data_IF_049588815244
#
_entry.id   IF_049588815244
#
_cell.length_a   1.000
_cell.length_b   1.000
_cell.length_c   1.000
_cell.angle_alpha   90.00
_cell.angle_beta   90.00
_cell.angle_gamma   90.00
#
_symmetry.space_group_name_H-M   'P 1'
#
loop_
_entity.id
_entity.type
_entity.pdbx_description
1 polymer ?
#
# COMPACT_ATOMS: atom_id res chain seq x y z
N UNK A 1 -10.49 -15.62 -5.64
CA UNK A 1 -9.84 -14.97 -7.05
C UNK A 1 -11.25 -14.30 -7.08
N UNK A 2 -12.66 -14.58 -7.86
CA UNK A 2 -13.62 -14.09 -8.26
C UNK A 2 -14.05 -13.31 -7.17
N UNK A 3 -14.54 -13.41 -5.89
CA UNK A 3 -14.82 -12.65 -4.94
C UNK A 3 -14.37 -11.34 -4.47
N UNK A 4 -13.08 -11.92 -4.80
CA UNK A 4 -12.05 -10.13 -4.29
C UNK A 4 -12.03 -9.59 -5.78
N UNK A 5 -12.18 -9.95 -7.18
CA UNK A 5 -12.48 -9.39 -8.06
C UNK A 5 -13.33 -8.23 -7.61
N UNK A 6 -14.63 -8.93 -7.55
CA UNK A 6 -16.18 -8.54 -7.24
C UNK A 6 -15.87 -6.86 -6.22
N UNK A 7 -15.13 -7.14 -5.00
CA UNK A 7 -14.79 -6.49 -4.32
C UNK A 7 -14.34 -5.30 -4.52
N UNK A 8 -13.54 -4.99 -5.82
CA UNK A 8 -12.81 -4.09 -6.07
C UNK A 8 -13.67 -3.27 -7.43
N UNK A 9 -14.84 -3.31 -7.62
CA UNK A 9 -15.96 -2.26 -8.16
C UNK A 9 -17.01 -1.90 -6.87
N UNK A 10 -16.55 -2.13 -5.87
CA UNK A 10 -17.63 -1.57 -4.51
C UNK A 10 -18.19 0.27 -4.89
N UNK A 11 -17.33 0.82 -5.64
CA UNK A 11 -17.51 2.24 -5.68
C UNK A 11 -19.11 2.16 -6.81
N UNK A 12 -19.22 1.32 -7.50
CA UNK A 12 -20.50 1.33 -7.90
C UNK A 12 -20.53 1.82 -9.51
N UNK A 13 -19.33 2.99 -9.36
CA UNK A 13 -19.17 3.44 -11.37
C UNK A 13 -18.37 2.72 -11.98
N UNK A 14 -18.48 2.76 -13.41
CA UNK A 14 -18.14 2.35 -14.51
C UNK A 14 -16.22 2.64 -14.44
N UNK A 15 -15.69 1.31 -14.33
CA UNK A 15 -14.17 1.01 -14.10
C UNK A 15 -13.25 0.58 -15.50
N UNK A 16 -12.23 1.14 -15.61
CA UNK A 16 -11.44 0.05 -17.50
C UNK A 16 -11.28 -0.84 -16.16
N UNK A 17 -11.57 -2.28 -16.73
CA UNK A 17 -10.63 -3.56 -16.34
C UNK A 17 -9.20 -3.39 -16.65
N UNK A 18 -9.13 -3.12 -17.65
CA UNK A 18 -7.38 -3.46 -18.02
C UNK A 18 -6.57 -2.59 -17.07
N UNK A 19 -6.87 -1.22 -16.66
CA UNK A 19 -6.06 -0.28 -15.40
C UNK A 19 -6.38 -1.03 -14.25
N UNK A 20 -7.92 -2.02 -14.58
CA UNK A 20 -7.92 -2.45 -13.05
C UNK A 20 -6.63 -3.62 -12.51
N UNK A 21 -6.38 -4.31 -13.75
CA UNK A 21 -5.43 -5.62 -13.23
C UNK A 21 -4.46 -4.80 -13.21
N UNK A 22 -3.95 -3.99 -14.02
CA UNK A 22 -2.33 -3.05 -13.69
C UNK A 22 -2.36 -2.47 -12.53
N UNK A 23 -3.19 -1.77 -12.07
CA UNK A 23 -3.32 -1.65 -10.87
C UNK A 23 -2.62 -2.94 -9.92
N UNK A 24 -3.41 -4.08 -9.93
CA UNK A 24 -3.63 -4.96 -8.94
C UNK A 24 -2.08 -5.92 -9.15
N UNK A 25 -1.28 -5.86 -10.30
CA UNK A 25 0.30 -6.35 -10.45
C UNK A 25 1.15 -5.26 -10.12
N UNK A 26 1.05 -3.68 -10.14
CA UNK A 26 1.58 -2.92 -9.53
C UNK A 26 2.64 -2.08 -10.45
N UNK A 27 1.80 -1.26 -11.45
CA UNK A 27 2.40 -0.53 -12.76
C UNK A 27 1.89 0.72 -11.59
N UNK A 28 3.20 1.53 -11.45
CA UNK A 28 3.15 2.94 -11.24
C UNK A 28 3.29 3.80 -12.14
N UNK A 29 2.40 4.03 -13.20
CA UNK A 29 2.10 5.21 -13.65
C UNK A 29 0.87 6.13 -13.30
N UNK A 30 0.83 7.35 -13.21
CA UNK A 30 -0.30 8.33 -12.50
C UNK A 30 -1.40 7.53 -13.47
N UNK A 31 -1.73 7.22 -13.98
CA UNK A 31 -2.99 6.74 -15.00
C UNK A 31 -3.50 5.53 -14.00
N UNK A 32 -2.87 4.78 -13.77
CA UNK A 32 -3.11 3.57 -12.48
C UNK A 32 -3.25 4.16 -10.90
N UNK A 33 -2.32 4.90 -10.84
CA UNK A 33 -2.47 5.63 -9.54
C UNK A 33 -4.01 6.31 -9.09
N UNK A 34 -4.25 7.23 -10.13
CA UNK A 34 -5.05 7.93 -10.21
C UNK A 34 -6.58 7.27 -10.33
N UNK A 35 -6.53 5.85 -10.91
CA UNK A 35 -7.48 4.65 -11.04
C UNK A 35 -7.29 4.07 -9.74
N UNK A 36 -6.66 3.95 -9.07
CA UNK A 36 -6.74 3.37 -8.26
C UNK A 36 -7.23 4.09 -7.10
N UNK A 37 -7.07 5.64 -7.03
CA UNK A 37 -7.09 6.94 -6.27
C UNK A 37 -9.33 6.98 -6.49
N UNK A 38 -9.36 6.72 -7.64
CA UNK A 38 -10.87 6.89 -7.75
C UNK A 38 -11.89 6.03 -7.88
N UNK A 39 -11.77 4.87 -7.58
CA UNK A 39 -12.17 3.68 -7.51
C UNK A 39 -12.00 3.08 -6.26
N UNK A 40 -11.30 4.15 -5.28
CA UNK A 40 -10.92 4.01 -3.79
C UNK A 40 -10.05 2.04 -3.75
N UNK A 41 -9.17 1.71 -4.48
CA UNK A 41 -9.05 0.48 -5.01
C UNK A 41 -6.97 0.59 -4.57
N UNK A 42 -6.85 2.03 -4.18
CA UNK A 42 -5.36 2.25 -4.06
C UNK A 42 -4.45 1.33 -3.33
N UNK A 43 -5.09 1.51 -1.89
CA UNK A 43 -4.77 -0.20 -1.05
C UNK A 43 -4.22 -1.35 -1.69
N UNK A 44 -4.90 -1.61 -3.04
CA UNK A 44 -4.26 -2.64 -4.01
C UNK A 44 -3.40 -2.71 -4.55
N UNK A 45 -2.81 -2.00 -4.65
CA UNK A 45 -1.62 -1.12 -5.68
C UNK A 45 -0.59 -2.47 -5.44
N UNK A 46 -0.48 -3.24 -6.98
CA UNK A 46 0.72 -4.18 -6.39
C UNK A 46 0.44 -5.04 -5.32
N UNK A 47 -0.78 -5.54 -5.05
CA UNK A 47 -1.19 -6.77 -4.09
C UNK A 47 -1.25 -8.38 -4.31
N UNK A 48 -1.18 -8.49 -5.71
CA UNK A 48 -1.19 -9.64 -6.50
C UNK A 48 -0.11 -9.27 -7.97
N UNK A 49 0.78 -9.12 -7.86
CA UNK A 49 1.93 -9.08 -8.35
C UNK A 49 2.41 -10.31 -9.60
N UNK A 50 1.93 -11.28 -8.89
CA UNK A 50 2.15 -12.23 -9.67
C UNK A 50 1.40 -12.71 -10.37
N UNK A 51 0.24 -11.80 -10.70
CA UNK A 51 -1.17 -12.36 -11.28
C UNK A 51 -1.28 -12.30 -12.73
N UNK A 52 -1.54 -13.46 -13.23
CA UNK A 52 -2.02 -13.66 -14.81
C UNK A 52 -2.50 -12.93 -15.44
N UNK A 53 -2.58 -12.16 -16.31
CA UNK A 53 -3.94 -11.51 -16.75
C UNK A 53 -5.12 -12.74 -17.33
N UNK A 54 -4.21 -13.55 -17.58
CA UNK A 54 -5.19 -14.54 -18.00
C UNK A 54 -6.39 -15.18 -17.06
N UNK A 55 -5.76 -15.39 -15.68
CA UNK A 55 -6.49 -15.29 -14.42
C UNK A 55 -7.44 -14.18 -14.14
N UNK A 56 -6.76 -13.28 -14.37
CA UNK A 56 -7.99 -11.90 -14.53
C UNK A 56 -9.38 -11.85 -14.82
N UNK A 57 -8.87 -11.99 -15.89
CA UNK A 57 -9.81 -12.25 -17.99
C UNK A 57 -11.10 -13.43 -16.82
N UNK A 58 -10.83 -14.78 -16.41
CA UNK A 58 -11.45 -15.64 -16.25
C UNK A 58 -11.94 -15.28 -14.85
N UNK A 59 -11.32 -14.24 -14.03
CA UNK A 59 -12.12 -14.31 -13.38
C UNK A 59 -13.54 -13.23 -13.34
N UNK A 60 -13.13 -12.00 -14.32
CA UNK A 60 -14.44 -11.43 -14.85
C UNK A 60 -15.17 -11.99 -16.10
N UNK A 61 -14.91 -12.86 -16.37
CA UNK A 61 -15.97 -13.61 -17.69
C UNK A 61 -16.94 -14.33 -16.19
N UNK A 62 -16.17 -15.50 -14.91
CA UNK A 62 -16.68 -15.98 -14.12
C UNK A 62 -17.99 -15.08 -13.62
N UNK A 63 -18.07 -13.64 -13.48
CA UNK A 63 -18.25 -12.24 -12.63
C UNK A 63 -19.72 -12.42 -13.38
N UNK A 64 -19.18 -11.96 -14.50
CA UNK A 64 -20.37 -11.78 -16.02
C UNK A 64 -21.39 -12.71 -16.26
N UNK A 65 -20.79 -13.95 -16.57
CA UNK A 65 -21.71 -14.97 -16.35
C UNK A 65 -22.84 -15.27 -15.30
N UNK A 66 -22.66 -15.04 -13.98
CA UNK A 66 -23.44 -14.73 -13.29
C UNK A 66 -23.89 -13.42 -12.56
N UNK A 67 -24.18 -12.34 -13.88
CA UNK A 67 -24.73 -11.98 -13.57
C UNK A 67 -24.43 -10.44 -12.55
N UNK A 68 -23.12 -10.31 -11.57
CA UNK A 68 -22.41 -9.67 -10.44
C UNK A 68 -22.17 -8.17 -11.29
N UNK A 69 -21.89 -8.28 -12.38
CA UNK A 69 -21.00 -7.21 -13.28
C UNK A 69 -21.58 -7.17 -14.73
N UNK A 70 -21.18 -5.90 -15.35
CA UNK A 70 -21.84 -5.56 -17.01
C UNK A 70 -20.12 -5.23 -16.88
N UNK A 71 -20.02 -5.45 -18.20
CA UNK A 71 -18.43 -5.40 -19.06
C UNK A 71 -19.00 -4.68 -20.38
N UNK A 72 -18.86 -3.59 -20.54
CA UNK A 72 -19.20 -2.85 -22.14
C UNK A 72 -17.91 -1.82 -22.45
N UNK A 73 -17.61 -1.89 -23.72
CA UNK A 73 -15.95 -1.86 -23.95
C UNK A 73 -15.01 -1.17 -22.99
N UNK A 74 -14.28 -2.59 -22.26
CA UNK A 74 -13.83 -2.45 -21.49
C UNK A 74 -13.89 -1.82 -20.47
N UNK A 75 -15.13 -1.34 -20.04
CA UNK A 75 -15.36 -0.87 -18.93
C UNK A 75 -16.27 -2.15 -17.70
N UNK A 76 -16.03 -2.03 -16.64
CA UNK A 76 -16.87 -2.71 -15.99
C UNK A 76 -17.97 -2.06 -14.71
N UNK A 77 -18.98 -2.94 -14.29
CA UNK A 77 -19.65 -1.71 -13.63
C UNK A 77 -20.64 -3.21 -12.59
N UNK A 78 -20.68 -2.85 -11.27
CA UNK A 78 -21.64 -3.52 -10.27
C UNK A 78 -23.24 -3.62 -10.71
N UNK A 79 -23.51 -5.19 -11.37
CA UNK A 79 -24.69 -4.69 -11.05
C UNK A 79 -25.79 -5.08 -9.88
N UNK A 80 -26.90 -4.63 -10.14
CA UNK A 80 -27.60 -4.28 -8.53
C UNK A 80 -27.33 -6.09 -7.81
N UNK A 81 -27.33 -6.62 -8.66
CA UNK A 81 -27.30 -8.84 -8.00
C UNK A 81 -25.91 -8.31 -7.48
N UNK A 82 -25.02 -8.23 -7.99
CA UNK A 82 -23.39 -8.16 -7.66
C UNK A 82 -23.69 -7.06 -6.36
N UNK A 83 -24.19 -5.88 -6.50
CA UNK A 83 -24.35 -4.84 -4.89
C UNK A 83 -24.82 -6.19 -3.64
N UNK A 84 -26.13 -6.37 -4.37
CA UNK A 84 -26.59 -7.69 -2.87
C UNK A 84 -25.69 -8.41 -2.63
N UNK A 85 -24.77 -9.34 -3.83
CA UNK A 85 -24.01 -10.27 -3.48
C UNK A 85 -22.62 -9.67 -2.42
N UNK A 86 -21.86 -8.37 -2.30
CA UNK A 86 -21.37 -7.56 -1.67
C UNK A 86 -21.81 -7.67 -0.28
N UNK A 87 -22.86 -7.09 0.20
CA UNK A 87 -23.57 -6.86 1.34
C UNK A 87 -23.70 -7.95 2.10
N UNK A 88 -23.87 -9.42 1.36
CA UNK A 88 -24.15 -10.62 1.86
C UNK A 88 -22.53 -11.43 2.70
N UNK A 89 -21.38 -10.84 1.79
CA UNK A 89 -20.12 -11.12 2.21
C UNK A 89 -19.33 -9.98 1.89
N UNK A 90 -19.57 -8.82 3.40
CA UNK A 90 -18.62 -8.11 3.68
C UNK A 90 -17.24 -8.45 3.86
N UNK A 91 -16.67 -8.26 2.94
CA UNK A 91 -14.57 -8.90 3.28
C UNK A 91 -14.03 -7.47 3.74
N UNK A 92 -13.46 -7.62 5.19
CA UNK A 92 -13.08 -6.37 6.00
C UNK A 92 -11.83 -6.07 5.66
N UNK A 93 -11.03 -5.40 4.39
CA UNK A 93 -9.80 -5.52 4.18
C UNK A 93 -8.92 -4.22 4.51
N UNK A 94 -9.72 -3.23 5.54
CA UNK A 94 -9.54 -2.07 5.99
C UNK A 94 -8.10 -2.13 6.97
N UNK A 95 -6.88 -1.51 6.62
CA UNK A 95 -5.56 -1.47 7.47
C UNK A 95 -4.88 -1.85 6.35
N UNK A 96 -5.09 -2.76 4.84
CA UNK A 96 -4.34 -3.06 3.77
C UNK A 96 -3.42 -1.50 3.22
N UNK A 97 -2.88 -0.83 3.36
CA UNK A 97 -1.89 -0.15 2.36
C UNK A 97 -0.37 -0.32 1.35
N UNK A 98 -0.91 -1.07 0.68
CA UNK A 98 0.29 -0.96 -0.77
C UNK A 98 0.96 0.14 -0.87
N UNK A 99 -0.04 0.95 -1.15
CA UNK A 99 0.56 2.79 -1.51
C UNK A 99 1.94 2.85 -0.99
N UNK A 100 1.26 2.88 0.30
CA UNK A 100 2.56 3.22 1.61
C UNK A 100 3.76 2.09 1.86
N UNK A 101 3.12 0.66 2.03
CA UNK A 101 4.31 -0.04 2.61
C UNK A 101 4.22 -1.40 1.42
N UNK A 102 3.58 -1.45 0.14
CA UNK A 102 3.77 -2.54 -0.65
C UNK A 102 5.20 -2.72 -1.10
N UNK A 103 6.02 -1.63 -1.62
CA UNK A 103 7.68 -2.31 -2.12
C UNK A 103 8.18 -3.09 -1.56
N UNK A 104 8.24 -2.56 -0.04
CA UNK A 104 9.12 -2.91 1.02
C UNK A 104 8.48 -3.82 2.02
N UNK A 105 7.66 -4.38 2.39
CA UNK A 105 6.31 -4.37 3.20
C UNK A 105 7.57 -5.91 3.68
N UNK A 106 7.90 -7.16 2.79
CA UNK A 106 8.13 -8.19 3.21
C UNK A 106 9.66 -8.28 3.09
N UNK A 107 10.34 -7.02 2.97
CA UNK A 107 11.85 -6.97 3.75
C UNK A 107 11.87 -6.88 4.46
N UNK A 108 10.98 -5.52 5.29
CA UNK A 108 10.56 -4.99 6.59
C UNK A 108 10.20 -5.85 7.07
N UNK A 109 9.24 -6.63 6.96
CA UNK A 109 9.24 -8.07 8.14
C UNK A 109 10.30 -9.15 8.15
N UNK A 110 10.67 -9.46 7.19
CA UNK A 110 11.98 -10.26 7.61
C UNK A 110 12.71 -9.72 8.28
N UNK A 111 13.11 -8.63 8.01
CA UNK A 111 14.50 -7.84 8.87
C UNK A 111 13.58 -7.86 10.56
N UNK A 112 12.78 -7.69 10.67
CA UNK A 112 11.77 -7.71 12.05
C UNK A 112 11.84 -8.98 12.54
N UNK A 113 11.29 -9.95 11.34
CA UNK A 113 11.96 -11.16 12.35
C UNK A 113 13.18 -11.87 12.82
N UNK A 114 14.12 -11.12 12.16
CA UNK A 114 15.85 -11.31 12.25
C UNK A 114 16.13 -10.65 13.42
N UNK A 115 15.82 -9.30 13.85
CA UNK A 115 15.80 -8.92 14.73
C UNK A 115 15.29 -9.21 16.25
N UNK A 116 14.02 -9.94 15.86
CA UNK A 116 13.77 -10.60 17.30
C UNK A 116 13.87 -12.08 17.71
N UNK A 117 15.06 -12.52 16.21
CA UNK A 117 15.48 -13.92 17.08
C UNK A 117 17.06 -13.09 17.54
N UNK A 118 17.60 -12.60 16.83
CA UNK A 118 19.09 -11.85 17.18
C UNK A 118 18.87 -11.27 19.32
N UNK A 119 18.03 -10.65 18.80
CA UNK A 119 17.58 -9.71 20.39
C UNK A 119 17.15 -11.26 21.08
N UNK A 120 16.14 -11.82 20.95
CA UNK A 120 16.17 -12.97 21.64
C UNK A 120 17.51 -14.07 22.56
N UNK A 121 18.52 -14.22 21.26
CA UNK A 121 19.39 -15.12 21.61
C UNK A 121 20.57 -13.98 22.63
N UNK A 122 20.34 -12.79 22.55
CA UNK A 122 20.96 -11.68 23.26
C UNK A 122 20.60 -11.50 24.18
N UNK A 123 19.93 -11.99 24.67
CA UNK A 123 18.86 -12.00 25.86
C UNK A 123 19.42 -13.22 27.24
N UNK A 124 19.40 -14.23 26.12
CA UNK A 124 20.35 -15.42 26.89
C UNK A 124 21.59 -15.66 26.94
N UNK A 125 22.42 -14.84 26.46
CA UNK A 125 24.28 -14.76 26.18
C UNK A 125 24.40 -15.60 25.11
N UNK A 126 23.50 -16.49 24.44
CA UNK A 126 24.15 -17.26 23.30
C UNK A 126 24.47 -16.54 21.80
N UNK A 127 25.63 -16.94 21.38
CA UNK A 127 25.98 -16.48 20.35
C UNK A 127 25.97 -17.49 19.40
N UNK A 128 25.69 -18.93 19.32
CA UNK A 128 26.19 -19.62 18.68
C UNK A 128 24.74 -20.58 18.61
N UNK A 129 23.68 -19.79 17.11
CA UNK A 129 22.84 -20.41 16.72
C UNK A 129 22.36 -20.22 14.90
N UNK A 130 21.50 -20.94 14.62
CA UNK A 130 21.19 -20.66 13.53
C UNK A 130 20.32 -19.79 12.94
N UNK A 131 20.51 -18.74 12.39
CA UNK A 131 19.94 -17.71 11.72
C UNK A 131 18.91 -17.85 10.75
N UNK A 132 17.72 -17.27 11.23
CA UNK A 132 16.60 -17.37 10.08
C UNK A 132 16.98 -16.88 8.69
N UNK A 133 18.27 -15.73 8.77
CA UNK A 133 18.48 -15.18 7.83
C UNK A 133 20.02 -15.02 7.40
N UNK A 134 20.33 -15.20 6.53
CA UNK A 134 21.62 -15.49 6.37
C UNK A 134 22.36 -14.31 4.95
N UNK A 135 21.32 -13.45 4.18
CA UNK A 135 21.85 -12.93 2.97
C UNK A 135 22.31 -11.31 3.84
N UNK A 136 23.56 -10.93 2.76
CA UNK A 136 24.48 -10.11 3.51
C UNK A 136 23.65 -8.48 4.01
N UNK A 137 22.61 -8.18 3.48
CA UNK A 137 22.08 -7.30 3.58
C UNK A 137 21.62 -6.86 5.03
N UNK A 138 20.56 -8.10 4.91
CA UNK A 138 19.99 -8.04 6.86
C UNK A 138 20.78 -8.13 7.70
N UNK A 139 22.26 -9.05 7.54
CA UNK A 139 23.12 -9.12 8.77
C UNK A 139 23.65 -7.54 8.68
N UNK A 140 23.83 -6.87 7.78
CA UNK A 140 24.82 -5.45 7.76
C UNK A 140 23.54 -4.79 8.54
N UNK A 141 21.95 -4.74 8.12
CA UNK A 141 21.41 -3.73 8.85
C UNK A 141 21.12 -4.17 10.74
N UNK A 142 21.22 -5.54 10.72
CA UNK A 142 20.71 -5.86 12.32
C UNK A 142 22.33 -5.10 13.05
N UNK A 143 23.32 -5.84 12.57
CA UNK A 143 24.83 -5.14 13.16
C UNK A 143 24.93 -3.98 13.39
N UNK A 144 24.88 -2.80 12.63
CA UNK A 144 24.34 -1.52 12.45
C UNK A 144 23.88 -0.74 13.64
N UNK A 145 22.22 -1.13 13.50
CA UNK A 145 21.40 -1.46 14.52
C UNK A 145 21.85 -1.70 16.14
N UNK A 146 22.48 -2.78 16.17
CA UNK A 146 22.71 -3.18 17.40
C UNK A 146 24.02 -2.41 17.95
N UNK A 147 24.95 -2.05 17.06
CA UNK A 147 26.25 -1.38 17.37
C UNK A 147 25.68 0.58 17.78
N UNK A 148 24.87 0.92 17.34
CA UNK A 148 24.32 2.15 17.51
C UNK A 148 23.50 2.38 18.29
N UNK A 149 22.92 1.05 19.37
CA UNK A 149 22.24 1.01 19.96
C UNK A 149 22.37 1.28 21.67
N UNK A 150 21.47 1.95 22.53
CA UNK A 150 21.79 2.16 24.05
C UNK A 150 21.87 0.62 24.90
N UNK A 151 22.42 0.39 25.66
CA UNK A 151 22.14 -0.72 26.77
C UNK A 151 20.75 -1.74 27.00
N UNK A 152 20.08 -0.91 26.90
CA UNK A 152 18.45 -0.71 27.38
C UNK A 152 17.76 -1.43 25.96
N UNK A 153 18.71 -1.88 24.76
CA UNK A 153 17.87 -2.19 23.79
C UNK A 153 17.09 -3.35 24.18
N UNK A 154 17.13 -4.30 24.55
CA UNK A 154 16.46 -5.57 24.55
C UNK A 154 14.91 -4.98 25.25
N UNK A 155 15.08 -4.75 26.90
CA UNK A 155 13.73 -3.85 26.91
C UNK A 155 13.31 -2.88 26.14
N UNK A 156 13.78 -2.43 26.06
CA UNK A 156 13.07 -0.85 24.56
C UNK A 156 12.45 -1.56 23.81
N UNK A 157 13.26 -2.65 22.79
CA UNK A 157 12.51 -3.61 21.96
C UNK A 157 11.47 -4.29 21.82
N UNK A 158 11.38 -4.82 23.33
CA UNK A 158 10.89 -5.86 23.37
C UNK A 158 9.28 -5.10 24.28
N UNK A 159 9.49 -4.12 24.83
CA UNK A 159 8.42 -3.27 25.40
C UNK A 159 7.60 -2.74 23.91
N UNK A 160 8.18 -2.20 23.25
CA UNK A 160 7.75 -1.81 21.55
C UNK A 160 7.29 -2.79 20.85
N UNK A 161 7.40 -3.84 21.04
CA UNK A 161 6.63 -4.60 20.28
C UNK A 161 5.34 -5.00 20.66
N UNK A 162 5.59 -5.54 22.32
CA UNK A 162 4.17 -5.57 23.20
C UNK A 162 3.10 -4.40 22.81
N UNK A 163 3.83 -3.47 22.71
CA UNK A 163 2.67 -2.31 22.54
C UNK A 163 2.27 -2.30 21.11
N UNK A 164 3.21 -2.58 20.27
CA UNK A 164 2.36 -2.38 19.05
C UNK A 164 1.44 -3.45 19.12
N UNK A 165 1.82 -4.66 19.02
CA UNK A 165 0.57 -5.64 19.36
C UNK A 165 -0.56 -5.77 19.57
N UNK A 166 -0.34 -4.86 20.97
CA UNK A 166 -1.74 -4.78 21.76
C UNK A 166 -2.50 -3.44 20.65
N UNK A 167 -1.91 -2.49 19.84
CA UNK A 167 -2.81 -1.86 19.26
C UNK A 167 -3.68 -2.50 17.80
N UNK A 168 -3.37 -3.40 17.48
CA UNK A 168 -3.65 -4.15 15.97
C UNK A 168 -4.57 -5.05 16.73
N UNK A 169 -5.75 -5.77 15.91
CA UNK A 169 -6.49 -6.56 16.35
C UNK A 169 -5.93 -7.77 16.46
N UNK A 170 -6.15 -8.64 17.34
CA UNK A 170 -5.54 -9.90 18.35
C UNK A 170 -5.43 -11.18 17.41
N UNK A 171 -6.24 -11.29 16.38
CA UNK A 171 -5.40 -12.52 15.29
C UNK A 171 -4.92 -12.34 14.33
N UNK A 172 -4.46 -10.96 14.10
CA UNK A 172 -3.45 -10.50 13.11
C UNK A 172 -2.52 -10.04 14.29
N UNK A 173 -2.40 -9.70 15.47
CA UNK A 173 -1.20 -9.81 16.75
C UNK A 173 -0.88 -11.60 16.54
N UNK A 174 -1.73 -12.20 16.79
CA UNK A 174 -1.44 -13.43 17.01
C UNK A 174 -0.96 -14.57 16.06
N UNK A 175 -1.55 -14.26 14.45
CA UNK A 175 -0.76 -14.49 13.12
C UNK A 175 0.93 -14.38 13.38
N UNK A 176 1.37 -12.73 13.62
CA UNK A 176 2.38 -11.99 13.32
C UNK A 176 3.33 -12.52 14.38
N UNK A 177 3.08 -12.99 16.03
CA UNK A 177 3.76 -13.67 16.83
C UNK A 177 4.27 -14.11 17.11
N UNK A 178 3.27 -15.75 16.31
CA UNK A 178 3.64 -16.81 16.35
C UNK A 178 4.74 -17.57 14.92
N UNK A 179 5.13 -16.21 14.24
CA UNK A 179 6.02 -16.24 13.33
C UNK A 179 7.49 -16.01 13.94
N UNK A 180 7.35 -15.47 15.02
CA UNK A 180 8.41 -15.06 15.79
C UNK A 180 9.64 -16.47 16.21
N UNK A 181 11.01 -16.72 15.71
CA UNK A 181 11.60 -17.42 16.02
C UNK A 181 12.45 -16.66 17.32
N UNK A 182 13.30 -17.90 17.76
CA UNK A 182 14.42 -17.20 19.00
C UNK A 182 14.52 -18.50 19.82
N UNK A 183 15.56 -18.02 20.78
CA UNK A 183 16.14 -18.95 21.75
C UNK A 183 14.81 -20.01 22.59
N UNK A 184 15.36 -21.39 22.21
CA UNK A 184 14.28 -22.54 22.56
C UNK A 184 12.72 -22.26 22.11
N UNK A 185 12.84 -21.73 20.83
CA UNK A 185 11.02 -21.66 20.25
C UNK A 185 11.37 -20.86 18.50
N UNK A 186 11.08 -22.00 17.74
CA UNK A 186 10.96 -21.85 16.56
C UNK A 186 9.34 -21.52 15.84
N UNK A 187 9.52 -20.40 15.07
CA UNK A 187 8.18 -19.69 14.77
C UNK A 187 7.48 -20.81 13.75
N UNK A 188 6.38 -20.80 13.58
CA UNK A 188 5.36 -21.66 12.75
C UNK A 188 5.54 -20.43 11.52
N UNK A 189 5.26 -21.14 10.25
CA UNK A 189 4.72 -20.67 8.53
C UNK A 189 3.68 -20.23 8.83
N UNK A 190 3.15 -19.04 7.60
CA UNK A 190 2.65 -18.48 7.11
C UNK A 190 1.43 -19.64 7.40
N UNK A 191 1.41 -20.83 6.43
CA UNK A 191 0.44 -21.54 6.12
C UNK A 191 0.28 -22.45 6.74
N UNK A 192 0.99 -22.68 8.31
CA UNK A 192 0.26 -23.16 9.71
C UNK A 192 -0.43 -21.97 10.36
N UNK A 193 -0.66 -21.06 10.52
CA UNK A 193 -1.28 -20.20 10.98
C UNK A 193 -2.48 -19.23 10.51
N UNK A 194 -2.85 -19.55 9.06
CA UNK A 194 -3.71 -19.00 8.38
C UNK A 194 -4.94 -19.79 8.51
N UNK A 195 -6.05 -19.22 8.85
CA UNK A 195 -7.38 -19.77 9.13
C UNK A 195 -8.01 -20.40 7.40
N UNK A 196 -8.86 -21.51 7.53
CA UNK A 196 -8.92 -22.28 5.86
C UNK A 196 -9.58 -21.10 5.24
N UNK A 197 -10.34 -20.94 5.37
CA UNK A 197 -11.01 -19.68 4.44
C UNK A 197 -9.69 -18.52 3.84
N UNK A 198 -8.57 -18.72 4.80
CA UNK A 198 -7.30 -18.00 3.68
C UNK A 198 -6.78 -18.15 3.34
N UNK A 199 -6.85 -20.07 3.12
CA UNK A 199 -5.57 -20.80 2.50
C UNK A 199 -5.37 -20.70 0.98
N UNK A 200 -6.14 -19.97 0.17
CA UNK A 200 -6.21 -20.03 -1.36
C UNK A 200 -6.19 -18.76 -1.69
N UNK A 201 -5.14 -18.96 -3.13
CA UNK A 201 -5.23 -17.53 -3.35
C UNK A 201 -6.55 -16.52 -3.89
N UNK A 202 -6.50 -15.45 -3.69
CA UNK A 202 -5.37 -14.48 -3.36
C UNK A 202 -5.35 -14.48 -1.94
N UNK A 203 -6.00 -15.11 -1.42
CA UNK A 203 -6.92 -14.73 0.46
C UNK A 203 -5.49 -14.71 1.36
N UNK A 204 -4.45 -16.03 1.13
CA UNK A 204 -2.62 -16.11 1.88
C UNK A 204 -2.27 -14.79 1.60
N UNK A 205 -2.40 -14.23 0.76
CA UNK A 205 -1.58 -12.63 0.71
C UNK A 205 -2.10 -12.05 0.87
N UNK A 206 -3.29 -11.58 0.74
CA UNK A 206 -3.75 -10.57 1.09
C UNK A 206 -3.95 -10.08 2.46
N UNK A 207 -4.46 -11.04 3.09
CA UNK A 207 -4.19 -11.44 4.61
C UNK A 207 -3.09 -11.36 5.43
N UNK A 208 -1.84 -11.97 4.85
CA UNK A 208 -0.27 -11.43 5.64
C UNK A 208 0.02 -10.25 5.19
N UNK A 209 -0.22 -9.62 3.99
CA UNK A 209 0.13 -8.32 3.65
C UNK A 209 -0.60 -7.49 4.67
N UNK A 210 -2.19 -7.12 5.05
CA UNK A 210 -2.80 -6.59 6.04
C UNK A 210 -2.44 -6.50 6.94
N UNK A 211 -2.03 -7.74 7.56
CA UNK A 211 -1.44 -8.29 9.27
C UNK A 211 -0.10 -7.17 8.74
N UNK A 212 0.94 -7.48 8.34
CA UNK A 212 2.04 -6.46 8.23
C UNK A 212 1.56 -5.11 8.81
N UNK A 213 0.93 -4.62 7.43
CA UNK A 213 1.06 -3.36 7.11
C UNK A 213 -0.30 -2.85 8.51
N UNK A 214 -0.89 -3.79 9.16
CA UNK A 214 -1.55 -2.67 10.86
C UNK A 214 -0.36 -3.00 11.34
N UNK A 215 0.61 -3.45 11.58
CA UNK A 215 1.77 -3.67 12.36
C UNK A 215 2.65 -2.56 11.70
N UNK A 216 3.37 -2.24 11.23
CA UNK A 216 4.29 -1.32 10.18
C UNK A 216 3.47 0.41 10.17
N UNK A 217 2.12 0.17 10.78
CA UNK A 217 0.81 1.48 10.54
C UNK A 217 1.41 2.10 12.28
N UNK A 218 1.73 0.89 12.76
CA UNK A 218 1.96 1.75 13.83
C UNK A 218 3.51 1.83 14.34
N UNK A 219 4.69 1.58 14.14
CA UNK A 219 5.79 2.08 13.88
C UNK A 219 5.86 3.82 13.77
N UNK A 220 5.92 4.41 14.74
CA UNK A 220 6.25 5.77 14.74
C UNK A 220 7.69 6.10 14.97
N UNK A 221 8.00 6.27 15.83
CA UNK A 221 9.60 5.82 16.43
C UNK A 221 9.76 5.01 17.12
N UNK A 222 11.26 4.51 17.95
CA UNK A 222 11.42 4.02 18.44
C UNK A 222 12.55 2.76 18.29
N UNK A 223 13.16 1.53 18.40
CA UNK A 223 14.06 0.73 18.20
C UNK A 223 13.48 0.29 16.43
N UNK A 224 11.92 -0.06 16.49
CA UNK A 224 11.31 -0.85 15.18
C UNK A 224 12.00 0.62 13.86
N UNK A 225 11.19 1.59 14.30
CA UNK A 225 11.92 2.75 13.34
C UNK A 225 13.29 3.01 12.98
N UNK A 226 13.86 3.09 13.73
CA UNK A 226 15.44 2.49 13.51
C UNK A 226 15.93 1.63 12.63
N UNK A 227 15.58 0.56 12.84
CA UNK A 227 15.82 -0.86 12.15
C UNK A 227 15.47 -0.65 10.86
N UNK A 228 14.25 -0.33 10.48
CA UNK A 228 13.57 -0.26 9.31
C UNK A 228 13.63 0.72 8.32
N UNK A 229 14.33 2.38 9.29
CA UNK A 229 14.86 3.23 8.29
C UNK A 229 15.11 3.40 6.98
N UNK A 230 16.24 2.60 6.37
CA UNK A 230 16.83 2.43 5.15
C UNK A 230 15.52 1.41 4.07
N UNK A 231 15.03 0.71 5.16
CA UNK A 231 13.79 -0.31 4.36
C UNK A 231 12.78 0.72 3.71
N UNK A 232 11.89 1.43 4.53
CA UNK A 232 11.41 2.28 4.71
C UNK A 232 10.77 3.57 3.97
N UNK A 233 12.28 4.19 3.59
CA UNK A 233 12.60 4.97 2.94
C UNK A 233 12.79 4.70 1.23
N UNK A 234 13.00 3.18 1.11
CA UNK A 234 12.79 2.95 -0.22
C UNK A 234 11.46 2.20 -0.81
N UNK A 235 10.10 2.68 -0.12
CA UNK A 235 8.74 2.67 -0.05
C UNK A 235 8.44 3.44 -1.44
N UNK A 236 9.23 4.32 -0.68
CA UNK A 236 8.86 6.04 -1.70
C UNK A 236 9.45 6.25 -2.78
N UNK A 237 8.78 6.74 -3.87
CA UNK A 237 9.53 7.39 -5.19
C UNK A 237 10.64 8.59 -4.89
N UNK A 238 12.22 7.92 -5.44
CA UNK A 238 13.15 8.55 -4.81
C UNK A 238 12.68 10.01 -5.83
N UNK A 239 12.56 9.83 -6.98
CA UNK A 239 12.54 10.81 -8.24
C UNK A 239 11.47 11.79 -7.79
N UNK A 240 10.48 11.70 -7.34
CA UNK A 240 9.16 12.48 -6.85
C UNK A 240 9.77 13.08 -5.22
N UNK A 241 10.33 12.05 -4.19
CA UNK A 241 11.07 13.01 -3.34
C UNK A 241 11.97 14.24 -3.94
N UNK A 242 12.68 14.06 -4.74
CA UNK A 242 13.13 15.40 -5.30
C UNK A 242 12.60 16.41 -5.68
N UNK A 243 11.72 16.01 -6.35
CA UNK A 243 10.60 17.15 -6.95
C UNK A 243 9.81 17.74 -5.74
N UNK A 244 9.76 17.54 -4.93
CA UNK A 244 8.87 17.45 -3.33
C UNK A 244 10.10 18.65 -2.93
N UNK A 245 11.05 18.41 -2.91
CA UNK A 245 12.10 19.01 -2.11
C UNK A 245 12.47 20.56 -2.64
N UNK A 246 12.64 20.78 -4.40
CA UNK A 246 12.88 21.97 -4.43
C UNK A 246 11.49 22.54 -4.77
N UNK A 247 10.03 21.53 -4.61
CA UNK A 247 8.81 22.96 -4.69
C UNK A 247 8.83 23.36 -2.75
N UNK A 248 9.13 22.27 -2.07
CA UNK A 248 9.14 23.04 -0.65
C UNK A 248 10.37 24.25 -0.58
N UNK A 249 10.92 24.15 -1.20
CA UNK A 249 12.14 25.11 -1.44
C UNK A 249 11.92 26.56 -1.62
N UNK A 250 10.47 26.62 -2.49
CA UNK A 250 9.75 28.00 -3.14
C UNK A 250 9.78 27.45 -4.23
N UNK A 251 10.54 26.47 -4.76
CA UNK A 251 10.59 26.52 -6.40
C UNK A 251 9.32 26.54 -7.22
N UNK A 252 8.61 27.15 -8.49
CA UNK A 252 7.64 27.12 -9.08
C UNK A 252 7.93 25.77 -10.01
N UNK A 253 6.95 25.37 -10.41
CA UNK A 253 6.59 23.97 -11.34
C UNK A 253 7.76 24.44 -12.76
N UNK A 254 7.83 25.67 -13.41
CA UNK A 254 8.57 25.53 -14.04
C UNK A 254 10.01 25.79 -14.12
N UNK A 255 10.20 26.33 -13.24
CA UNK A 255 11.63 25.61 -12.50
C UNK A 255 12.43 24.58 -11.97
N UNK A 256 11.11 23.57 -11.32
CA UNK A 256 11.71 22.39 -11.50
C UNK A 256 11.62 22.09 -12.69
N UNK A 257 10.95 22.16 -13.39
CA UNK A 257 11.20 21.32 -14.74
C UNK A 257 12.52 21.68 -15.29
N UNK A 258 13.14 22.88 -15.86
CA UNK A 258 14.51 23.24 -16.04
C UNK A 258 15.42 22.87 -15.11
N UNK A 259 15.53 23.02 -13.75
CA UNK A 259 16.41 22.22 -12.94
C UNK A 259 16.12 20.60 -12.67
N UNK A 260 14.99 19.91 -12.92
CA UNK A 260 15.46 18.77 -13.13
C UNK A 260 16.04 17.82 -14.75
N UNK A 261 15.37 18.31 -15.51
CA UNK A 261 16.05 18.18 -17.00
C UNK A 261 14.53 16.39 -17.59
N UNK A 262 13.72 16.92 -16.77
CA UNK A 262 12.70 16.11 -16.95
C UNK A 262 11.54 16.36 -17.95
N UNK A 263 10.77 15.27 -18.25
CA UNK A 263 10.06 16.13 -19.10
C UNK A 263 8.40 16.05 -18.62
N UNK A 264 7.52 17.34 -18.82
CA UNK A 264 6.32 17.77 -18.06
C UNK A 264 5.75 16.69 -17.60
N UNK A 265 5.23 15.84 -18.31
CA UNK A 265 4.59 14.41 -17.75
C UNK A 265 5.09 14.05 -16.27
N UNK A 266 6.89 14.04 -17.12
CA UNK A 266 7.21 13.33 -15.32
C UNK A 266 7.14 14.26 -13.90
N UNK A 267 7.01 15.23 -14.15
CA UNK A 267 6.78 16.33 -13.53
C UNK A 267 5.50 15.99 -12.76
N UNK A 268 4.65 16.33 -13.67
CA UNK A 268 2.97 15.94 -13.52
C UNK A 268 2.71 15.00 -12.55
N UNK A 269 3.41 13.95 -12.80
CA UNK A 269 3.47 12.49 -12.57
C UNK A 269 3.71 12.29 -10.60
N UNK A 270 5.09 13.16 -10.85
CA UNK A 270 5.41 13.01 -9.38
C UNK A 270 4.79 13.73 -8.02
N UNK A 271 4.15 15.37 -9.10
CA UNK A 271 2.55 16.03 -8.06
C UNK A 271 1.55 15.04 -7.61
N UNK A 272 1.36 14.42 -9.16
CA UNK A 272 0.06 13.52 -8.81
C UNK A 272 0.48 12.57 -7.42
N UNK A 273 1.48 11.95 -8.06
CA UNK A 273 1.86 10.42 -6.72
C UNK A 273 2.13 11.21 -5.51
N UNK A 274 2.78 12.27 -5.12
CA UNK A 274 2.79 13.03 -4.05
C UNK A 274 1.96 13.30 -3.61
N UNK A 275 0.65 14.04 -3.91
CA UNK A 275 -0.64 14.75 -3.52
C UNK A 275 -1.48 13.23 -3.16
N UNK A 276 -1.46 11.80 -3.92
CA UNK A 276 -1.77 10.59 -3.63
C UNK A 276 -1.65 10.13 -2.31
N UNK A 277 -0.28 10.25 -1.81
CA UNK A 277 0.71 9.50 -0.90
C UNK A 277 0.36 10.73 0.50
N UNK A 278 0.16 11.67 0.21
CA UNK A 278 0.77 12.89 1.58
C UNK A 278 -0.31 13.70 1.52
N UNK A 279 -1.16 13.29 2.84
CA UNK A 279 -2.44 14.20 2.87
C UNK A 279 -2.00 16.05 3.40
N UNK A 280 -1.04 16.30 3.96
CA UNK A 280 -0.22 17.60 3.60
C UNK A 280 0.40 17.91 2.17
N UNK A 281 -0.34 17.52 1.46
CA UNK A 281 -0.15 18.01 0.09
C UNK A 281 -0.46 19.51 -0.09
N UNK A 282 -0.03 20.67 -0.12
CA UNK A 282 -0.23 21.97 -0.47
C UNK A 282 -1.17 22.35 -1.65
N UNK A 283 -2.42 21.61 -1.28
CA UNK A 283 -3.51 21.82 -2.53
C UNK A 283 -3.34 23.53 -3.08
N UNK A 284 -3.41 23.95 -1.66
CA UNK A 284 -3.78 25.34 -2.12
C UNK A 284 -2.36 26.10 -3.01
N UNK A 285 -1.72 25.56 -3.17
CA UNK A 285 -0.19 26.76 -4.19
C UNK A 285 -0.62 26.45 -5.65
N UNK A 286 -1.59 25.29 -5.86
CA UNK A 286 -2.21 25.00 -7.56
C UNK A 286 -3.42 26.14 -7.86
N UNK A 287 -3.72 25.96 -8.76
CA UNK A 287 -4.78 26.50 -9.10
C UNK A 287 -5.73 25.29 -8.90
N UNK A 288 -7.18 25.72 -8.54
CA UNK A 288 -8.20 25.14 -8.14
C UNK A 288 -9.19 25.11 -9.15
N UNK A 289 -9.76 24.02 -9.63
CA UNK A 289 -11.01 23.86 -10.72
C UNK A 289 -12.20 23.68 -9.74
N UNK A 290 -13.39 24.34 -9.47
CA UNK A 290 -14.23 24.27 -8.60
C UNK A 290 -15.19 23.37 -9.99
N UNK A 291 -15.79 22.05 -8.82
CA UNK A 291 -16.58 21.59 -9.38
C UNK A 291 -17.96 21.37 -9.04
N UNK A 292 -18.62 22.48 -8.60
CA UNK A 292 -19.92 23.08 -7.87
C UNK A 292 -20.92 22.48 -8.49
N UNK A 293 -21.73 21.50 -7.74
CA UNK A 293 -23.05 20.78 -8.48
C UNK A 293 -22.70 19.44 -9.28
N UNK A 294 -21.32 19.23 -9.46
CA UNK A 294 -21.05 17.94 -9.58
C UNK A 294 -21.12 16.94 -8.28
N UNK A 295 -21.75 15.86 -8.60
CA UNK A 295 -20.96 14.23 -7.77
C UNK A 295 -19.97 14.13 -8.18
N UNK A 296 -19.27 12.91 -7.08
CA UNK A 296 -18.22 12.10 -7.27
C UNK A 296 -17.80 11.51 -8.37
N UNK A 297 -18.64 10.94 -8.76
CA UNK A 297 -19.17 9.74 -10.45
C UNK A 297 -19.04 10.70 -11.54
N UNK A 298 -19.31 12.40 -11.41
CA UNK A 298 -19.53 13.27 -12.99
C UNK A 298 -17.80 13.68 -12.52
N UNK A 299 -17.40 14.36 -11.58
CA UNK A 299 -15.67 14.36 -11.31
C UNK A 299 -14.80 13.32 -11.77
N UNK A 300 -14.85 12.27 -10.98
CA UNK A 300 -14.20 11.25 -11.64
C UNK A 300 -14.41 10.62 -13.21
N UNK A 301 -15.49 10.95 -13.93
CA UNK A 301 -15.84 11.00 -15.10
C UNK A 301 -15.36 12.16 -15.95
N UNK A 302 -15.25 13.00 -15.66
CA UNK A 302 -14.63 14.64 -16.61
C UNK A 302 -13.68 14.24 -17.41
N UNK A 303 -13.61 15.11 -18.39
CA UNK A 303 -12.19 14.95 -19.30
C UNK A 303 -11.59 16.52 -19.19
N UNK A 304 -10.77 16.27 -18.58
CA UNK A 304 -9.35 17.67 -18.39
C UNK A 304 -9.39 18.20 -19.97
N UNK A 305 -9.83 17.93 -21.29
CA UNK A 305 -10.23 18.48 -22.04
C UNK A 305 -11.35 19.46 -22.27
N UNK A 306 -12.04 19.06 -21.28
CA UNK A 306 -13.70 20.17 -21.16
C UNK A 306 -13.10 21.45 -19.77
N UNK A 307 -11.75 21.60 -19.87
CA UNK A 307 -11.17 22.26 -18.72
C UNK A 307 -10.08 23.74 -19.04
N UNK A 308 -10.43 24.52 -19.14
CA UNK A 308 -9.14 25.83 -19.32
C UNK A 308 -7.81 25.83 -18.20
N UNK A 309 -7.12 24.65 -18.11
CA UNK A 309 -6.35 24.86 -17.15
C UNK A 309 -5.37 23.60 -17.59
N UNK A 310 -3.94 23.39 -16.51
CA UNK A 310 -2.98 22.40 -17.04
C UNK A 310 -3.35 21.38 -16.32
N UNK A 311 -3.25 20.48 -17.09
CA UNK A 311 -3.45 18.78 -16.69
C UNK A 311 -2.80 18.76 -15.56
N UNK A 312 -2.31 18.80 -15.18
CA UNK A 312 -1.56 19.07 -13.58
C UNK A 312 -2.54 19.72 -12.21
N UNK A 313 -3.29 21.03 -12.92
CA UNK A 313 -4.27 21.11 -12.07
C UNK A 313 -5.35 20.60 -11.86
N UNK A 314 -5.94 20.08 -13.16
CA UNK A 314 -6.97 19.36 -13.69
C UNK A 314 -6.74 18.44 -12.82
N UNK A 315 -6.26 17.23 -12.37
CA UNK A 315 -5.90 16.25 -11.83
C UNK A 315 -5.64 16.66 -10.08
N UNK A 316 -4.95 17.77 -9.68
CA UNK A 316 -4.75 18.34 -8.37
C UNK A 316 -6.36 18.49 -7.65
N UNK A 317 -6.85 19.44 -8.91
CA UNK A 317 -8.43 19.65 -7.99
C UNK A 317 -9.26 18.21 -8.25
N UNK A 318 -9.04 17.46 -8.67
CA UNK A 318 -10.13 16.25 -8.86
C UNK A 318 -9.42 15.55 -7.32
N UNK A 319 -8.17 15.00 -6.89
CA UNK A 319 -7.92 14.80 -6.17
C UNK A 319 -8.08 16.09 -4.93
N UNK A 320 -8.25 17.05 -4.76
CA UNK A 320 -8.45 17.35 -3.55
C UNK A 320 -10.20 17.81 -3.45
N UNK A 321 -10.75 17.84 -4.23
CA UNK A 321 -12.25 17.80 -4.41
C UNK A 321 -12.81 16.28 -3.84
N UNK A 322 -12.51 14.94 -3.94
CA UNK A 322 -12.63 13.87 -3.90
C UNK A 322 -12.33 13.49 -2.22
N UNK A 323 -11.02 14.07 -1.81
CA UNK A 323 -10.74 14.14 -0.39
C UNK A 323 -11.47 14.78 0.31
N UNK A 324 -12.18 16.19 0.33
CA UNK A 324 -13.04 16.42 0.70
C UNK A 324 -14.31 15.93 0.95
N UNK A 325 -14.61 15.12 -0.01
CA UNK A 325 -15.71 13.89 0.22
C UNK A 325 -15.59 12.63 0.71
N UNK A 326 -14.42 12.61 1.63
CA UNK A 326 -14.41 11.40 2.09
C UNK A 326 -13.17 10.18 1.48
N UNK A 327 -12.73 10.32 0.55
CA UNK A 327 -11.91 9.41 -0.77
C UNK A 327 -10.31 9.57 0.34
N UNK A 328 -10.02 8.20 0.50
CA UNK A 328 -8.59 8.39 0.91
C UNK A 328 -7.71 7.47 0.23
#
# INVERSE_FOLDING_TARGET
MTLFILTLFHTGYKLRTSTLYHLLVGKRTSSVLIHGFFYQNLAYLGALPTLKEKSFQEALNQLKLNHLITIDDEFGELTPLGKARLLETPLEMTGLNNMRFGRMREDCWQLILFAIQVTSYLSFNEKEYLPIENRPYYLQQVKKWLAQSNPYLLSAFKDELTMILSKIPSKEADFLANQFSGHGFQGKTVFQLLPDTFQEYPWVDLYQQRAIDLFLEQIEEGELSRLLYVLDQQNMNQSMLKTKDYFLAGKTVSEILSLRHLKQGTINDHFIEWALLDKAFPFEKFEQLDFDGLHEGQVINSHYQEYEVSYLNFRLSQIYYLREHGWN
#
